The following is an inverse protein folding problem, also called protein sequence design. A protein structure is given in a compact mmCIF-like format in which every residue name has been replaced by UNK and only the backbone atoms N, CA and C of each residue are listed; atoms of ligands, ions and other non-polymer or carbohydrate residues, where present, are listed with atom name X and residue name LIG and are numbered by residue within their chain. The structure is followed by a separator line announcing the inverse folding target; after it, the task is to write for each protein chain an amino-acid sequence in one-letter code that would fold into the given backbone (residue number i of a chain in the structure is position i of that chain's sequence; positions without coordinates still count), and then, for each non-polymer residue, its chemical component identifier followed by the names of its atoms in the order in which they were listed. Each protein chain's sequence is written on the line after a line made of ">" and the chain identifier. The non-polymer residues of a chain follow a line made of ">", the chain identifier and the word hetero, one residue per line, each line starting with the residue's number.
data_IF_041720741107
#
_entry.id   IF_041720741107
#
_cell.length_a   1.000
_cell.length_b   1.000
_cell.length_c   1.000
_cell.angle_alpha   90.00
_cell.angle_beta   90.00
_cell.angle_gamma   90.00
#
_symmetry.space_group_name_H-M   'P 1'
#
loop_
_entity.id
_entity.type
_entity.pdbx_description
1 polymer ?
#
# COMPACT_ATOMS: atom_id res chain seq x y z
N UNK A 1 5.54 7.29 -5.68
CA UNK A 1 5.79 6.32 -4.58
C UNK A 1 6.16 6.94 -3.62
N UNK A 2 6.41 8.09 -3.59
CA UNK A 2 7.06 8.88 -2.35
C UNK A 2 6.14 8.71 -1.51
N UNK A 3 4.80 8.62 -1.46
CA UNK A 3 3.66 8.46 -0.53
C UNK A 3 4.11 7.24 0.54
N UNK A 4 4.74 6.34 0.78
CA UNK A 4 4.89 5.29 1.49
C UNK A 4 6.54 5.06 1.63
N UNK A 5 7.13 5.84 1.06
CA UNK A 5 8.74 6.11 1.45
C UNK A 5 8.80 6.30 2.98
N UNK A 6 9.91 5.79 3.68
CA UNK A 6 9.81 5.40 4.86
C UNK A 6 8.75 5.69 6.42
N UNK A 7 7.47 4.90 5.60
CA UNK A 7 6.43 4.63 6.61
C UNK A 7 7.20 3.49 7.00
N UNK A 8 6.67 3.14 8.46
CA UNK A 8 6.63 1.80 9.50
C UNK A 8 5.89 0.84 8.61
N UNK A 9 5.73 -0.52 8.65
CA UNK A 9 5.04 -1.28 8.02
C UNK A 9 3.55 -1.58 8.51
N UNK A 10 3.64 -1.13 9.91
CA UNK A 10 2.38 -0.89 10.60
C UNK A 10 1.61 -0.11 9.92
N UNK A 11 2.07 1.50 9.59
CA UNK A 11 1.38 2.39 8.85
C UNK A 11 1.07 2.13 8.08
N UNK A 12 1.86 1.45 6.67
CA UNK A 12 1.85 0.87 5.59
C UNK A 12 0.03 0.51 5.45
N UNK A 13 0.36 -0.80 6.37
CA UNK A 13 -0.77 -1.74 6.67
C UNK A 13 -1.90 -1.07 6.44
N UNK A 14 -2.14 0.13 7.80
CA UNK A 14 -3.22 0.87 8.47
C UNK A 14 -3.59 1.99 7.44
N UNK A 15 -3.02 2.35 6.42
CA UNK A 15 -3.24 3.50 5.28
C UNK A 15 -4.63 3.18 4.72
N UNK A 16 -5.39 3.72 4.23
CA UNK A 16 -6.55 3.40 3.52
C UNK A 16 -5.96 3.97 1.81
N UNK A 17 -6.33 3.73 0.74
CA UNK A 17 -6.35 3.72 -0.52
C UNK A 17 -7.33 5.11 -0.87
N UNK A 18 -7.92 5.33 0.31
CA UNK A 18 -9.11 6.31 -0.01
C UNK A 18 -7.99 7.55 -0.68
N UNK A 19 -7.19 8.40 -0.61
CA UNK A 19 -6.38 9.54 -0.83
C UNK A 19 -6.35 9.27 -2.21
N UNK A 20 -6.21 8.04 -2.71
CA UNK A 20 -6.22 8.20 -4.38
C UNK A 20 -7.61 8.52 -4.99
N UNK A 21 -8.77 8.13 -4.78
CA UNK A 21 -9.99 7.94 -5.20
C UNK A 21 -10.58 9.51 -4.62
N UNK A 22 -10.27 10.17 -3.53
CA UNK A 22 -10.19 11.80 -2.64
C UNK A 22 -9.42 12.90 -3.60
N UNK A 23 -8.21 12.33 -4.06
CA UNK A 23 -7.81 13.39 -5.19
C UNK A 23 -7.83 13.30 -6.34
N UNK A 24 -8.61 12.72 -7.24
CA UNK A 24 -9.65 12.30 -8.38
C UNK A 24 -8.67 11.51 -9.20
N UNK A 25 -7.25 11.01 -8.79
CA UNK A 25 -6.83 9.92 -9.60
C UNK A 25 -6.95 8.77 -10.01
N UNK A 26 -8.52 8.26 -9.27
CA UNK A 26 -8.67 7.12 -10.09
C UNK A 26 -9.58 7.58 -11.57
N UNK A 27 -10.03 9.03 -11.50
CA UNK A 27 -11.15 9.59 -12.28
C UNK A 27 -10.44 9.71 -13.87
N UNK A 28 -9.23 9.61 -13.38
CA UNK A 28 -8.32 10.45 -14.92
C UNK A 28 -7.56 9.15 -15.65
N UNK A 29 -7.79 7.97 -14.92
CA UNK A 29 -6.78 6.85 -15.02
C UNK A 29 -7.93 5.95 -15.55
N UNK A 30 -7.43 5.13 -17.25
CA UNK A 30 -8.45 4.23 -17.86
C UNK A 30 -7.89 3.11 -16.76
N UNK A 31 -8.86 2.41 -17.21
CA UNK A 31 -9.27 1.02 -16.31
C UNK A 31 -8.33 0.22 -16.00
N UNK A 32 -7.44 -0.09 -17.28
CA UNK A 32 -6.09 -0.85 -16.77
C UNK A 32 -5.35 0.14 -16.20
N UNK A 33 -4.78 1.38 -16.30
CA UNK A 33 -4.10 1.84 -15.47
C UNK A 33 -4.00 1.82 -13.82
N UNK A 34 -5.72 1.80 -13.77
CA UNK A 34 -6.45 2.40 -11.95
C UNK A 34 -6.47 0.51 -11.59
N UNK A 35 -6.69 -0.52 -12.48
CA UNK A 35 -6.42 -1.89 -11.93
C UNK A 35 -5.07 -2.12 -11.23
N UNK A 36 -3.76 -1.68 -12.26
CA UNK A 36 -2.26 -1.65 -12.13
C UNK A 36 -1.78 -1.03 -11.34
N UNK A 37 -2.47 0.20 -10.93
CA UNK A 37 -2.00 1.32 -9.36
C UNK A 37 -2.41 0.51 -8.47
N UNK A 38 -3.64 -0.48 -8.15
CA UNK A 38 -4.42 -1.25 -7.14
C UNK A 38 -3.61 -2.34 -6.76
N UNK A 39 -3.12 -2.99 -8.25
CA UNK A 39 -1.93 -4.04 -7.44
C UNK A 39 -0.83 -3.62 -7.08
N UNK A 40 -0.04 -2.87 -7.39
CA UNK A 40 0.77 -2.31 -6.48
C UNK A 40 0.94 -1.59 -5.22
N UNK A 41 -0.88 -1.30 -5.16
CA UNK A 41 -0.45 -0.90 -3.54
C UNK A 41 -0.99 -2.37 -2.56
N UNK A 42 -1.62 -3.01 -3.16
CA UNK A 42 -1.58 -4.56 -2.70
C UNK A 42 -0.30 -5.56 -2.68
N UNK A 43 0.39 -5.24 -3.97
CA UNK A 43 1.72 -5.98 -3.53
C UNK A 43 2.68 -5.29 -2.30
N UNK A 44 2.42 -3.97 -1.95
CA UNK A 44 2.84 -3.40 -1.05
C UNK A 44 2.67 -3.26 0.40
N UNK A 45 0.88 -3.89 0.29
CA UNK A 45 0.71 -4.25 1.84
C UNK A 45 1.06 -5.25 1.91
N UNK A 46 1.18 -6.32 0.98
CA UNK A 46 1.26 -7.96 1.24
C UNK A 46 2.72 -8.23 2.02
N UNK A 47 4.03 -7.00 1.50
CA UNK A 47 5.40 -7.13 1.66
C UNK A 47 5.32 -6.31 3.14
N UNK A 48 4.32 -5.24 3.53
CA UNK A 48 4.41 -5.26 4.89
C UNK A 48 3.93 -6.42 5.93
N UNK A 49 2.73 -6.71 5.68
CA UNK A 49 2.24 -7.85 6.29
C UNK A 49 3.31 -8.98 6.32
N UNK A 50 4.22 -9.30 5.95
CA UNK A 50 5.28 -10.43 5.49
C UNK A 50 6.40 -9.62 6.75
N UNK A 51 7.03 -8.50 6.34
CA UNK A 51 7.96 -8.22 7.25
C UNK A 51 7.63 -8.17 8.53
N UNK A 52 6.32 -7.42 9.10
CA UNK A 52 5.60 -7.50 10.45
C UNK A 52 5.38 -8.88 11.07
N UNK A 53 4.99 -10.27 10.55
CA UNK A 53 5.09 -11.64 10.45
C UNK A 53 6.53 -11.63 10.87
N UNK A 54 7.37 -11.49 10.29
CA UNK A 54 8.88 -11.85 10.84
C UNK A 54 9.14 -11.51 11.78
N UNK A 55 9.07 -9.88 11.87
CA UNK A 55 9.40 -9.15 13.28
C UNK A 55 8.86 -9.92 14.33
N UNK A 56 7.35 -10.36 14.28
CA UNK A 56 6.99 -11.13 15.81
C UNK A 56 7.62 -11.99 15.82
N UNK A 57 8.16 -12.95 14.79
CA UNK A 57 8.70 -14.10 14.73
C UNK A 57 9.99 -14.24 15.36
N UNK A 58 11.18 -13.11 14.95
CA UNK A 58 11.97 -12.88 15.87
C UNK A 58 12.16 -12.28 17.21
N UNK A 59 11.03 -11.94 17.50
CA UNK A 59 11.10 -11.68 19.47
C UNK A 59 10.37 -12.95 20.25
N UNK A 60 10.72 -14.42 19.68
CA UNK A 60 9.78 -15.20 20.05
C UNK A 60 11.10 -16.14 20.90
#
# INVERSE_FOLDING_TARGET
>A
IRTFSDQRPQEILDSSANFLSEIGLTEHLSPTRSNGMLSMLKQIKMYALAFKAKQQMGQS
#
